data_IF_485491457220
#
_entry.id   IF_485491457220
#
_cell.length_a   1.000
_cell.length_b   1.000
_cell.length_c   1.000
_cell.angle_alpha   90.00
_cell.angle_beta   90.00
_cell.angle_gamma   90.00
#
_symmetry.space_group_name_H-M   'P 1'
#
loop_
_entity.id
_entity.type
_entity.pdbx_description
1 polymer ?
#
# COMPACT_ATOMS: atom_id res chain seq x y z
N UNK A 1 6.90 15.94 -17.75
CA UNK A 1 7.78 15.28 -17.00
C UNK A 1 7.04 15.54 -15.86
N UNK A 2 5.76 15.92 -14.89
CA UNK A 2 5.29 15.91 -13.85
C UNK A 2 4.52 14.08 -13.75
N UNK A 3 4.04 14.12 -15.35
CA UNK A 3 3.17 12.28 -15.62
C UNK A 3 4.46 11.11 -14.74
N UNK A 4 5.16 11.37 -15.44
CA UNK A 4 6.61 10.43 -15.46
C UNK A 4 7.03 10.34 -13.66
N UNK A 5 7.43 11.10 -12.77
CA UNK A 5 7.31 11.23 -11.03
C UNK A 5 6.13 10.56 -10.97
N UNK A 6 4.79 11.22 -11.33
CA UNK A 6 3.43 10.26 -11.09
C UNK A 6 3.84 8.38 -11.08
N UNK A 7 3.92 8.22 -12.37
CA UNK A 7 4.34 6.99 -12.59
C UNK A 7 5.50 5.77 -11.91
N UNK A 8 6.79 6.98 -11.85
CA UNK A 8 7.82 6.09 -10.61
C UNK A 8 7.17 6.14 -9.34
N UNK A 9 6.30 6.87 -8.83
CA UNK A 9 5.54 6.85 -7.07
C UNK A 9 5.07 5.65 -7.37
N UNK A 10 3.92 5.41 -8.42
CA UNK A 10 3.23 4.48 -8.34
C UNK A 10 3.92 3.21 -8.63
N UNK A 11 4.81 3.26 -9.21
CA UNK A 11 5.74 1.82 -9.10
C UNK A 11 6.61 1.33 -7.62
N UNK A 12 7.08 2.56 -7.31
CA UNK A 12 7.67 2.78 -6.01
C UNK A 12 6.71 1.90 -4.61
N UNK A 13 5.57 2.76 -4.72
CA UNK A 13 4.17 1.85 -4.24
C UNK A 13 3.67 0.74 -4.36
N UNK A 14 3.55 -0.28 -5.80
CA UNK A 14 3.46 -1.01 -5.98
C UNK A 14 4.87 -1.82 -5.40
N UNK A 15 5.90 -1.72 -5.64
CA UNK A 15 6.95 -2.77 -5.23
C UNK A 15 6.76 -2.93 -3.50
N UNK A 16 6.70 -1.62 -2.90
CA UNK A 16 6.56 -1.63 -1.63
C UNK A 16 5.24 -2.73 -0.83
N UNK A 17 4.32 -2.49 -1.47
CA UNK A 17 3.11 -3.39 -1.52
C UNK A 17 3.28 -4.35 -1.45
N UNK A 18 4.20 -5.32 -2.41
CA UNK A 18 4.44 -6.26 -2.75
C UNK A 18 5.56 -7.11 -1.36
N UNK A 19 6.74 -6.07 -1.24
CA UNK A 19 7.46 -6.32 -0.19
C UNK A 19 6.61 -6.45 1.38
N UNK A 20 5.45 -5.47 1.61
CA UNK A 20 4.60 -6.06 2.62
C UNK A 20 4.09 -6.83 2.85
N UNK A 21 3.22 -7.33 1.80
CA UNK A 21 2.42 -8.61 1.42
C UNK A 21 3.37 -9.78 1.66
N UNK A 22 4.46 -10.13 1.06
CA UNK A 22 5.39 -11.19 1.49
C UNK A 22 6.07 -11.31 2.57
N UNK A 23 6.13 -9.77 3.17
CA UNK A 23 6.39 -9.74 4.85
C UNK A 23 5.39 -10.28 5.70
N UNK A 24 4.13 -9.91 5.33
CA UNK A 24 2.62 -10.42 6.28
C UNK A 24 2.80 -11.77 5.92
N UNK A 25 2.47 -12.18 4.99
CA UNK A 25 2.14 -13.56 4.45
C UNK A 25 3.60 -14.76 5.68
N UNK A 26 4.56 -14.19 5.44
CA UNK A 26 5.75 -14.83 6.33
C UNK A 26 5.26 -15.13 8.41
N UNK A 27 5.66 -14.20 8.33
CA UNK A 27 5.17 -13.62 9.63
C UNK A 27 3.68 -14.32 10.37
N UNK A 28 2.60 -14.03 9.34
CA UNK A 28 1.26 -14.69 9.79
C UNK A 28 1.27 -16.12 9.04
N UNK A 29 1.29 -16.71 8.32
CA UNK A 29 1.58 -17.90 7.77
C UNK A 29 0.29 -18.46 7.75
N UNK A 30 -0.76 -17.52 6.51
CA UNK A 30 -1.92 -17.68 6.74
C UNK A 30 -2.66 -19.17 6.16
N UNK A 31 -2.07 -19.80 5.41
CA UNK A 31 -2.34 -21.33 5.13
C UNK A 31 -2.24 -22.07 5.88
N UNK A 32 -1.93 -22.18 7.63
CA UNK A 32 -1.72 -23.14 8.25
C UNK A 32 -3.13 -23.05 9.50
N UNK A 33 -4.10 -21.96 9.34
CA UNK A 33 -5.12 -21.91 10.23
C UNK A 33 -6.36 -21.27 9.52
N UNK A 34 -7.30 -21.50 9.43
CA UNK A 34 -8.78 -20.95 9.08
C UNK A 34 -8.56 -18.98 9.88
N UNK A 35 -8.16 -19.39 11.42
CA UNK A 35 -8.32 -17.94 12.09
C UNK A 35 -6.68 -17.23 11.84
N UNK A 36 -5.87 -17.72 11.39
CA UNK A 36 -4.84 -16.96 11.06
C UNK A 36 -5.18 -16.44 9.63
N UNK A 37 -5.53 -16.93 8.90
CA UNK A 37 -6.30 -16.48 7.23
C UNK A 37 -7.37 -15.27 7.36
N UNK A 38 -8.02 -15.04 8.44
CA UNK A 38 -9.43 -14.44 8.64
C UNK A 38 -7.89 -12.96 9.57
N UNK A 39 -6.92 -13.17 10.29
CA UNK A 39 -6.30 -12.63 10.85
C UNK A 39 -5.42 -11.38 9.46
N UNK A 40 -4.76 -12.48 8.96
CA UNK A 40 -3.78 -12.12 7.14
C UNK A 40 -4.96 -10.90 6.65
N UNK A 41 -5.97 -11.41 6.48
CA UNK A 41 -6.89 -10.78 5.61
C UNK A 41 -7.56 -9.34 6.27
N UNK A 42 -7.02 -9.34 7.54
CA UNK A 42 -7.66 -8.10 8.39
C UNK A 42 -6.08 -7.34 8.55
N UNK A 43 -5.39 -7.99 8.60
CA UNK A 43 -3.90 -7.00 8.21
C UNK A 43 -3.89 -6.35 7.13
N UNK A 44 -4.05 -7.34 5.87
CA UNK A 44 -3.83 -6.79 4.87
C UNK A 44 -4.69 -5.51 4.42
N UNK A 45 -5.79 -5.76 4.71
CA UNK A 45 -6.96 -4.29 4.70
C UNK A 45 -6.28 -2.84 5.06
N UNK A 46 -5.66 -3.62 6.77
CA UNK A 46 -4.89 -1.96 7.50
C UNK A 46 -3.72 -1.80 6.67
N UNK A 47 -3.08 -2.57 6.01
CA UNK A 47 -1.86 -2.48 5.28
C UNK A 47 -2.34 -1.60 3.61
N UNK A 48 -3.08 -2.12 3.36
CA UNK A 48 -3.79 -1.46 1.98
C UNK A 48 -4.18 -0.13 2.58
N UNK A 49 -5.44 0.27 3.29
CA UNK A 49 -5.47 1.08 4.08
C UNK A 49 -4.23 2.63 4.29
N UNK A 50 -3.23 2.06 4.98
CA UNK A 50 -2.41 2.51 5.37
C UNK A 50 -1.74 3.28 4.43
N UNK A 51 -1.17 2.35 3.24
CA UNK A 51 -0.27 2.66 2.18
C UNK A 51 -0.97 3.34 1.25
N UNK A 52 -2.55 3.30 1.17
CA UNK A 52 -3.21 4.40 0.35
C UNK A 52 -3.28 5.56 0.70
N UNK A 53 -3.51 5.90 2.09
CA UNK A 53 -3.48 7.12 2.91
C UNK A 53 -2.55 7.91 2.33
N UNK A 54 -1.46 7.22 3.22
CA UNK A 54 0.17 7.94 2.37
C UNK A 54 -0.02 8.38 0.87
N UNK A 55 -0.28 7.36 -0.12
CA UNK A 55 -0.24 7.88 -1.63
C UNK A 55 -0.72 8.94 -1.95
N UNK A 56 -2.07 9.00 -1.17
CA UNK A 56 -2.73 10.66 -0.88
C UNK A 56 -1.78 11.66 -0.37
N UNK A 57 -1.56 11.28 0.84
CA UNK A 57 -0.73 12.56 1.43
C UNK A 57 0.97 12.78 0.64
N UNK A 58 1.08 11.89 -0.29
CA UNK A 58 2.71 12.69 -0.99
C UNK A 58 1.96 12.80 -2.37
N UNK A 59 1.04 11.99 -2.81
CA UNK A 59 0.46 12.81 -4.19
C UNK A 59 0.21 14.89 -3.65
N UNK A 60 -0.77 14.59 -2.51
CA UNK A 60 -0.97 15.93 -2.55
C UNK A 60 -0.14 16.92 -1.92
N UNK A 61 0.86 16.21 -1.41
CA UNK A 61 2.21 17.31 -1.23
C UNK A 61 2.75 18.11 -2.57
N UNK A 62 3.11 16.77 -3.39
CA UNK A 62 3.60 17.56 -4.83
C UNK A 62 2.63 17.80 -5.88
N UNK A 63 1.57 17.72 -5.60
CA UNK A 63 0.61 18.39 -6.63
C UNK A 63 -0.63 19.05 -5.73
N UNK A 64 -0.51 19.93 -4.91
CA UNK A 64 -1.25 20.71 -4.66
C UNK A 64 -2.41 21.22 -5.32
N UNK A 65 -2.23 22.04 -6.49
CA UNK A 65 -3.37 21.98 -7.04
C UNK A 65 -4.33 21.09 -7.68
N UNK A 66 -3.59 19.93 -7.89
CA UNK A 66 -4.97 18.80 -7.97
C UNK A 66 -5.93 18.46 -6.58
N UNK A 67 -5.81 18.98 -5.74
CA UNK A 67 -6.84 18.75 -4.41
C UNK A 67 -7.00 19.48 -3.95
N UNK A 68 -7.49 20.66 -4.77
CA UNK A 68 -8.70 21.95 -4.36
C UNK A 68 -9.30 21.97 -5.42
N UNK A 69 -9.83 21.16 -6.58
CA UNK A 69 -10.82 21.50 -7.30
C UNK A 69 -11.96 20.73 -6.91
#
# INVERSE_FOLDING_TARGET
>A
MKSAIVLLLIIGFMFFGYFLNSWLQKIIKPKQSFGRLLFYFLSVLIAVFVVSFFMVLFIGKLYPAELIK
#
